data_IF_097160295521
#
_entry.id   IF_097160295521
#
_cell.length_a   1.000
_cell.length_b   1.000
_cell.length_c   1.000
_cell.angle_alpha   90.00
_cell.angle_beta   90.00
_cell.angle_gamma   90.00
#
_symmetry.space_group_name_H-M   'P 1'
#
loop_
_entity.id
_entity.type
_entity.pdbx_description
1 polymer ?
#
# COMPACT_ATOMS: atom_id res chain seq x y z
N UNK A 1 51.41 -48.45 2.07
CA UNK A 1 51.82 -47.84 0.75
C UNK A 1 51.14 -47.10 -0.22
N UNK A 2 51.72 -45.80 -0.22
CA UNK A 2 50.61 -44.53 -1.20
C UNK A 2 49.26 -44.28 -0.72
N UNK A 3 48.93 -42.99 0.38
CA UNK A 3 47.95 -42.55 0.76
C UNK A 3 47.72 -41.28 -0.59
N UNK A 4 46.41 -41.25 -1.12
CA UNK A 4 45.86 -40.32 -2.13
C UNK A 4 45.01 -39.52 -1.22
N UNK A 5 45.42 -38.06 -0.71
CA UNK A 5 44.69 -37.34 -0.17
C UNK A 5 44.24 -36.71 -2.00
N UNK A 6 42.66 -36.84 -1.94
CA UNK A 6 41.74 -35.92 -2.44
C UNK A 6 41.57 -34.35 -1.77
N UNK A 7 41.80 -33.54 -2.47
CA UNK A 7 41.09 -32.18 -1.68
C UNK A 7 40.14 -31.89 -2.55
N UNK A 8 39.46 -31.61 -1.94
CA UNK A 8 37.92 -31.09 -2.32
C UNK A 8 37.37 -29.73 -2.21
N UNK A 9 37.83 -28.86 -2.53
CA UNK A 9 37.95 -27.44 -2.78
C UNK A 9 36.27 -27.45 -2.95
N UNK A 10 35.51 -26.80 -1.93
CA UNK A 10 34.07 -26.10 -1.82
C UNK A 10 34.35 -24.80 -2.19
N UNK A 11 33.54 -24.82 -3.63
CA UNK A 11 33.36 -23.33 -4.12
C UNK A 11 32.12 -22.81 -3.52
N UNK A 12 32.49 -21.89 -2.66
CA UNK A 12 30.95 -21.40 -1.69
C UNK A 12 30.99 -20.43 -2.90
N UNK A 13 29.82 -20.86 -3.41
CA UNK A 13 28.84 -19.23 -4.28
C UNK A 13 27.96 -19.01 -3.33
N UNK A 14 28.13 -17.68 -2.83
CA UNK A 14 27.66 -16.63 -2.28
C UNK A 14 26.60 -16.29 -2.91
N UNK A 15 25.09 -17.16 -2.82
CA UNK A 15 24.15 -16.07 -3.36
C UNK A 15 23.73 -15.12 -2.91
N UNK A 16 24.40 -13.63 -3.03
CA UNK A 16 23.62 -12.55 -2.26
C UNK A 16 22.62 -12.45 -2.72
N UNK A 17 21.07 -12.74 -1.75
CA UNK A 17 19.65 -12.56 -1.43
C UNK A 17 19.57 -11.28 -1.95
N UNK A 18 18.84 -10.97 -2.83
CA UNK A 18 17.41 -10.10 -3.02
C UNK A 18 17.02 -9.54 -1.52
N UNK A 19 16.50 -10.66 -0.83
CA UNK A 19 15.93 -10.20 0.40
C UNK A 19 16.82 -9.02 1.22
N UNK A 20 17.83 -8.39 1.02
CA UNK A 20 18.29 -7.40 1.82
C UNK A 20 18.11 -6.12 1.23
N UNK A 21 18.24 -6.21 -0.23
CA UNK A 21 18.14 -4.55 -0.62
C UNK A 21 16.19 -4.17 -1.02
N UNK A 22 15.30 -5.21 -1.03
CA UNK A 22 14.21 -4.97 -0.86
C UNK A 22 13.77 -4.21 0.46
N UNK A 23 14.01 -5.27 1.59
CA UNK A 23 14.09 -4.31 3.10
C UNK A 23 14.43 -3.37 3.19
N UNK A 24 15.76 -3.02 2.61
CA UNK A 24 16.37 -1.68 2.58
C UNK A 24 15.46 -0.44 2.26
N UNK A 25 15.06 -0.90 0.86
CA UNK A 25 14.07 -0.09 -0.17
C UNK A 25 12.71 0.33 0.63
N UNK A 26 12.16 -0.81 1.31
CA UNK A 26 10.38 -0.75 1.85
C UNK A 26 10.91 0.03 3.65
N UNK A 27 11.80 0.13 3.95
CA UNK A 27 12.32 0.58 5.02
C UNK A 27 12.48 2.31 4.94
N UNK A 28 13.43 2.71 3.45
CA UNK A 28 13.28 3.76 3.38
C UNK A 28 12.10 4.55 2.84
N UNK A 29 11.49 3.99 2.39
CA UNK A 29 9.84 4.25 2.04
C UNK A 29 9.27 4.59 3.39
N UNK A 30 9.24 3.80 4.25
CA UNK A 30 8.44 4.07 5.44
C UNK A 30 8.98 5.70 6.16
N UNK A 31 10.43 5.85 6.14
CA UNK A 31 10.96 6.45 6.92
C UNK A 31 10.06 8.31 6.51
N UNK A 32 9.67 8.27 5.45
CA UNK A 32 9.41 9.27 4.97
C UNK A 32 7.81 9.59 4.32
N UNK A 33 6.96 8.33 4.85
CA UNK A 33 5.36 8.58 4.67
C UNK A 33 4.56 9.67 5.81
N UNK A 34 4.28 10.57 5.16
CA UNK A 34 2.98 11.46 6.78
C UNK A 34 2.23 10.29 6.90
N UNK A 35 1.78 11.15 8.48
CA UNK A 35 0.89 10.46 9.20
C UNK A 35 -0.37 9.45 8.49
N UNK A 36 -0.21 8.22 8.85
CA UNK A 36 -1.09 7.11 7.58
C UNK A 36 -2.28 6.69 8.65
N UNK A 37 -3.47 6.72 8.35
CA UNK A 37 -4.67 6.01 8.91
C UNK A 37 -4.78 4.84 7.86
N UNK A 38 -4.82 3.59 8.61
CA UNK A 38 -6.04 2.61 7.93
C UNK A 38 -6.99 2.65 8.50
N UNK A 39 -8.07 2.38 7.70
CA UNK A 39 -9.86 2.70 7.78
C UNK A 39 -10.21 1.23 7.28
N UNK A 40 -10.52 0.40 8.41
CA UNK A 40 -11.16 -0.98 7.56
C UNK A 40 -12.55 -1.33 7.99
N UNK A 41 -13.35 -2.30 7.63
CA UNK A 41 -14.49 -3.02 7.65
C UNK A 41 -14.12 -4.64 7.81
N UNK A 42 -14.55 -5.14 8.91
CA UNK A 42 -13.96 -6.52 8.60
C UNK A 42 -15.10 -7.56 9.17
N UNK A 43 -16.06 -8.00 8.15
CA UNK A 43 -17.03 -9.10 9.13
C UNK A 43 -17.05 -11.02 8.96
N UNK A 44 -16.01 -11.17 8.15
CA UNK A 44 -15.33 -12.09 8.74
C UNK A 44 -14.10 -12.72 9.00
N UNK A 45 -13.18 -11.35 9.33
CA UNK A 45 -11.65 -11.69 9.60
C UNK A 45 -10.81 -11.15 8.96
N UNK A 46 -11.33 -11.57 7.44
CA UNK A 46 -9.99 -11.49 6.16
C UNK A 46 -9.29 -10.08 6.00
N UNK A 47 -10.38 -8.84 6.02
CA UNK A 47 -9.65 -7.43 5.58
C UNK A 47 -8.92 -6.94 7.61
N UNK A 48 -9.16 -7.55 8.43
CA UNK A 48 -8.71 -7.77 9.92
C UNK A 48 -7.03 -8.13 9.07
N UNK A 49 -6.69 -9.51 8.94
CA UNK A 49 -5.86 -10.04 8.45
C UNK A 49 -4.84 -9.59 7.57
N UNK A 50 -5.72 -8.72 6.37
CA UNK A 50 -5.00 -7.74 5.43
C UNK A 50 -4.30 -6.80 6.61
N UNK A 51 -4.85 -5.80 7.70
CA UNK A 51 -4.77 -4.88 7.95
C UNK A 51 -3.28 -5.53 9.15
N UNK A 52 -3.69 -6.41 9.12
CA UNK A 52 -2.33 -6.95 10.52
C UNK A 52 -1.00 -7.51 9.31
N UNK A 53 -1.09 -7.62 8.48
CA UNK A 53 -0.33 -7.74 7.28
C UNK A 53 0.20 -6.42 6.81
N UNK A 54 -0.47 -5.54 6.76
CA UNK A 54 -0.19 -4.06 6.22
C UNK A 54 0.16 -3.07 7.25
N UNK A 55 -0.23 -3.48 8.82
CA UNK A 55 0.68 -2.53 9.78
C UNK A 55 1.87 -3.52 10.12
N UNK A 56 2.40 -4.80 10.00
CA UNK A 56 3.86 -4.92 10.05
C UNK A 56 4.93 -4.44 9.00
N UNK A 57 4.13 -3.85 8.09
CA UNK A 57 4.73 -3.26 6.78
C UNK A 57 5.04 -2.22 6.67
N UNK A 58 4.24 -0.77 7.48
CA UNK A 58 4.05 0.48 7.36
C UNK A 58 4.32 0.98 8.74
N UNK A 59 4.08 2.23 9.52
CA UNK A 59 3.58 2.51 11.00
C UNK A 59 2.50 3.25 10.45
N UNK A 60 1.27 2.85 10.79
CA UNK A 60 0.04 3.59 10.47
C UNK A 60 -1.10 3.10 11.86
N UNK A 61 -1.86 4.40 11.51
CA UNK A 61 -2.96 3.69 13.07
C UNK A 61 -3.94 3.26 12.52
N UNK A 62 -4.63 2.33 13.52
CA UNK A 62 -5.99 1.86 12.65
C UNK A 62 -6.84 2.43 12.92
N UNK A 63 -7.90 2.13 12.12
CA UNK A 63 -9.81 2.29 12.55
C UNK A 63 -10.28 1.37 11.97
N UNK A 64 -10.78 0.45 13.03
CA UNK A 64 -12.42 -0.40 12.74
C UNK A 64 -13.85 0.03 12.48
N UNK A 65 -13.92 0.52 11.53
CA UNK A 65 -15.68 0.90 11.13
C UNK A 65 -16.60 -0.60 12.17
N UNK A 66 -17.25 -0.14 12.71
CA UNK A 66 -18.09 -1.15 12.95
C UNK A 66 -19.69 -0.68 13.22
N UNK A 67 -20.98 -1.70 12.67
CA UNK A 67 -22.47 -1.32 12.34
C UNK A 67 -22.57 -0.44 14.25
N UNK A 68 -23.21 0.20 13.91
CA UNK A 68 -24.50 0.38 15.21
C UNK A 68 -25.30 -0.42 16.17
N UNK A 69 -25.49 -1.28 14.83
CA UNK A 69 -26.48 -2.33 15.33
C UNK A 69 -25.44 -3.58 15.89
N UNK A 70 -25.50 -4.36 16.68
CA UNK A 70 -24.39 -5.48 16.79
C UNK A 70 -25.28 -6.62 16.89
N UNK A 71 -24.57 -8.08 16.28
CA UNK A 71 -24.95 -9.36 16.03
C UNK A 71 -25.77 -9.60 14.72
N UNK A 72 -25.30 -9.07 13.81
CA UNK A 72 -25.66 -8.93 12.39
C UNK A 72 -25.32 -9.68 11.99
N UNK A 73 -26.57 -10.87 11.14
CA UNK A 73 -26.22 -11.85 10.41
C UNK A 73 -26.62 -11.61 9.16
N UNK A 74 -25.04 -11.21 8.42
CA UNK A 74 -25.77 -10.79 6.86
C UNK A 74 -25.65 -12.16 5.73
N UNK A 75 -25.42 -13.19 6.62
CA UNK A 75 -25.56 -15.01 5.85
C UNK A 75 -27.25 -15.31 6.22
N UNK A 76 -27.57 -15.10 7.28
CA UNK A 76 -28.89 -15.30 7.65
C UNK A 76 -30.05 -14.96 6.41
N UNK A 77 -31.02 -15.38 5.98
CA UNK A 77 -31.64 -15.49 4.67
C UNK A 77 -31.57 -15.23 3.18
N UNK A 78 -30.70 -15.83 3.10
CA UNK A 78 -29.61 -15.95 1.60
C UNK A 78 -29.76 -14.61 1.66
N UNK A 79 -28.91 -13.82 2.86
CA UNK A 79 -27.75 -12.54 2.52
C UNK A 79 -28.57 -11.40 2.37
N UNK A 80 -30.16 -11.64 2.75
CA UNK A 80 -31.13 -10.17 2.57
C UNK A 80 -30.90 -9.39 2.91
N UNK A 81 -30.13 -9.37 4.14
CA UNK A 81 -29.74 -7.90 4.96
C UNK A 81 -29.07 -7.01 3.84
N UNK A 82 -27.81 -7.90 3.62
CA UNK A 82 -26.97 -7.27 2.56
C UNK A 82 -27.26 -6.81 1.55
N UNK A 83 -27.84 -7.59 0.73
CA UNK A 83 -28.88 -7.15 -0.51
C UNK A 83 -29.50 -5.70 -0.14
N UNK A 84 -30.77 -5.64 0.92
CA UNK A 84 -31.88 -4.61 1.60
C UNK A 84 -30.49 -3.14 1.45
N UNK A 85 -29.21 -3.57 2.26
CA UNK A 85 -28.74 -2.08 2.54
C UNK A 85 -28.02 -1.37 1.44
N UNK A 86 -27.06 -2.54 0.67
CA UNK A 86 -26.86 -2.11 -0.84
C UNK A 86 -28.09 -1.70 -1.98
N UNK A 87 -28.98 -2.03 -1.98
CA UNK A 87 -30.13 -1.60 -2.82
C UNK A 87 -31.10 -0.24 -2.60
N UNK A 88 -30.76 -0.02 -0.68
CA UNK A 88 -30.81 1.13 -0.29
C UNK A 88 -30.27 2.54 -1.02
N UNK A 89 -28.66 2.03 -0.60
CA UNK A 89 -27.66 3.13 -1.33
C UNK A 89 -27.60 3.29 -2.77
N UNK A 90 -27.86 2.27 -3.71
CA UNK A 90 -27.84 2.59 -4.82
C UNK A 90 -29.10 3.27 -5.67
N UNK A 91 -30.08 3.04 -4.87
CA UNK A 91 -31.31 3.64 -5.01
C UNK A 91 -31.52 5.31 -4.73
N UNK A 92 -30.99 5.42 -3.43
CA UNK A 92 -30.71 6.99 -2.86
C UNK A 92 -29.40 7.30 -2.43
N UNK A 93 -28.35 7.09 -3.39
CA UNK A 93 -26.95 7.54 -2.61
C UNK A 93 -26.41 8.76 -2.73
N UNK A 94 -27.45 10.03 -2.55
CA UNK A 94 -26.79 10.86 -1.79
C UNK A 94 -27.85 11.55 -0.64
N UNK A 95 -28.49 10.03 -0.40
CA UNK A 95 -29.44 10.37 0.55
C UNK A 95 -28.80 9.57 2.29
N UNK A 96 -28.43 10.55 3.46
CA UNK A 96 -27.96 9.81 4.20
C UNK A 96 -28.93 8.14 5.22
N UNK A 97 -30.37 8.75 4.69
CA UNK A 97 -31.08 7.92 5.41
C UNK A 97 -30.95 6.32 4.83
N UNK A 98 -30.54 6.47 3.02
CA UNK A 98 -30.23 5.36 2.39
C UNK A 98 -28.56 4.51 3.24
N UNK A 99 -28.08 4.53 4.08
CA UNK A 99 -26.27 4.74 4.53
C UNK A 99 -26.82 3.51 6.47
N UNK A 100 -26.55 2.40 6.84
CA UNK A 100 -26.84 1.60 7.57
C UNK A 100 -26.09 2.98 8.53
N UNK A 101 -26.53 3.09 9.84
CA UNK A 101 -26.23 3.19 10.94
C UNK A 101 -24.42 2.61 11.42
N UNK A 102 -23.48 3.28 11.45
CA UNK A 102 -21.96 2.83 12.38
C UNK A 102 -21.17 3.65 13.45
N UNK A 103 -21.13 2.76 14.30
CA UNK A 103 -20.52 3.41 15.84
C UNK A 103 -19.88 4.79 15.17
N UNK A 104 -19.85 5.67 16.17
CA UNK A 104 -18.81 7.08 16.41
C UNK A 104 -17.84 6.26 15.70
N UNK A 105 -17.04 7.76 14.95
CA UNK A 105 -15.45 7.69 14.58
C UNK A 105 -14.90 8.24 15.98
N UNK A 106 -13.80 7.55 16.45
CA UNK A 106 -12.97 8.34 17.36
C UNK A 106 -11.92 8.51 17.64
N UNK A 107 -11.34 8.56 15.46
CA UNK A 107 -10.05 9.22 15.62
C UNK A 107 -10.21 10.74 14.90
N UNK A 108 -9.47 11.66 15.47
CA UNK A 108 -9.28 13.16 14.30
C UNK A 108 -8.96 12.76 13.22
N UNK A 109 -9.97 12.19 11.73
CA UNK A 109 -9.30 12.20 10.62
C UNK A 109 -8.78 13.34 10.40
N UNK A 110 -8.69 14.54 10.54
CA UNK A 110 -7.88 15.99 10.02
C UNK A 110 -6.17 15.88 10.23
N UNK A 111 -6.53 15.01 11.48
CA UNK A 111 -4.52 14.38 11.41
C UNK A 111 -3.54 13.58 10.48
N UNK A 112 -4.49 13.00 9.80
CA UNK A 112 -3.82 11.65 8.31
C UNK A 112 -3.58 12.84 7.12
N UNK A 113 -2.54 12.61 6.86
CA UNK A 113 -2.48 13.08 5.12
C UNK A 113 -2.67 11.50 4.18
N UNK A 114 -2.29 10.31 4.61
CA UNK A 114 -2.61 9.04 3.80
C UNK A 114 -4.06 8.46 4.60
N UNK A 115 -4.90 8.14 3.51
CA UNK A 115 -5.94 6.96 4.06
C UNK A 115 -5.25 5.83 3.43
N UNK A 116 -5.63 4.51 3.97
CA UNK A 116 -5.83 3.53 3.20
C UNK A 116 -6.95 2.75 3.94
N UNK A 117 -7.68 2.40 2.76
CA UNK A 117 -9.03 2.06 2.79
C UNK A 117 -8.81 0.58 2.67
N UNK A 118 -9.80 -0.39 3.62
CA UNK A 118 -9.32 -1.84 3.40
C UNK A 118 -10.78 -2.34 3.87
N UNK A 119 -11.65 -2.79 2.72
CA UNK A 119 -12.62 -3.25 2.53
C UNK A 119 -13.18 -4.78 2.08
N UNK A 120 -14.15 -5.24 2.60
CA UNK A 120 -14.84 -6.71 1.97
C UNK A 120 -15.82 -5.84 0.63
N UNK A 121 -15.90 -6.66 -0.43
CA UNK A 121 -16.70 -7.03 -1.54
C UNK A 121 -17.90 -7.72 -1.28
N UNK A 122 -18.96 -7.06 -1.81
CA UNK A 122 -20.53 -7.18 -1.26
C UNK A 122 -21.45 -7.28 -2.48
N UNK A 123 -21.15 -8.26 -3.41
CA UNK A 123 -22.08 -8.50 -4.74
C UNK A 123 -21.46 -7.32 -6.06
N UNK A 124 -19.92 -7.22 -5.43
CA UNK A 124 -19.44 -6.51 -6.83
C UNK A 124 -19.44 -5.11 -6.33
N UNK A 125 -19.91 -4.62 -5.36
CA UNK A 125 -20.03 -3.49 -4.54
C UNK A 125 -18.97 -3.33 -3.18
N UNK A 126 -18.68 -2.08 -3.23
CA UNK A 126 -18.17 -1.97 -1.25
C UNK A 126 -19.34 -2.54 -0.84
N UNK A 127 -18.60 -2.80 0.76
CA UNK A 127 -19.53 -3.03 2.46
C UNK A 127 -20.40 -1.78 2.34
N UNK A 128 -21.93 -2.35 2.48
CA UNK A 128 -22.47 -1.01 3.02
C UNK A 128 -22.01 -0.04 4.02
N UNK A 129 -21.47 -0.70 5.05
CA UNK A 129 -20.48 -0.24 6.12
C UNK A 129 -19.76 0.72 6.05
N UNK A 130 -18.89 0.55 5.22
CA UNK A 130 -17.47 1.26 4.86
C UNK A 130 -18.43 2.48 3.66
N UNK A 131 -19.02 2.49 2.49
CA UNK A 131 -19.88 3.44 2.15
C UNK A 131 -20.63 4.04 3.01
N UNK A 132 -21.13 3.96 4.24
CA UNK A 132 -21.52 4.74 5.53
C UNK A 132 -20.42 5.74 6.02
N UNK A 133 -19.16 4.84 5.97
CA UNK A 133 -18.05 5.61 6.70
C UNK A 133 -17.50 6.91 5.67
N UNK A 134 -17.23 6.63 4.11
CA UNK A 134 -16.68 7.19 3.46
C UNK A 134 -18.30 8.29 3.15
N UNK A 135 -19.47 8.52 2.84
CA UNK A 135 -19.88 9.15 2.89
C UNK A 135 -20.22 10.31 4.00
N UNK A 136 -20.39 9.55 5.03
CA UNK A 136 -20.15 10.37 6.40
C UNK A 136 -19.30 11.41 6.16
N UNK A 137 -18.30 10.57 6.06
CA UNK A 137 -16.76 11.63 6.16
C UNK A 137 -15.99 11.96 4.94
N UNK A 138 -16.60 11.97 4.07
CA UNK A 138 -16.41 12.88 2.78
C UNK A 138 -15.52 14.00 2.37
N UNK A 139 -16.23 15.24 3.40
CA UNK A 139 -15.75 16.33 3.21
C UNK A 139 -14.21 16.17 4.18
N UNK A 140 -13.97 15.74 5.41
CA UNK A 140 -12.71 15.51 6.32
C UNK A 140 -12.05 14.37 5.45
N UNK A 141 -12.07 13.75 4.27
CA UNK A 141 -11.41 13.07 3.68
C UNK A 141 -10.76 13.91 2.26
N UNK A 142 -11.43 14.84 2.00
CA UNK A 142 -11.42 15.92 0.67
C UNK A 142 -9.46 16.13 0.99
N UNK A 143 -8.79 16.29 -0.44
CA UNK A 143 -7.50 16.93 -0.77
C UNK A 143 -6.55 15.94 0.05
N UNK A 144 -7.29 14.88 1.09
CA UNK A 144 -6.08 13.42 1.49
C UNK A 144 -6.02 12.30 0.20
N UNK A 145 -4.73 12.10 0.56
CA UNK A 145 -4.51 11.23 -0.29
C UNK A 145 -4.56 9.38 0.21
N UNK A 146 -5.44 8.97 -1.16
CA UNK A 146 -6.43 7.61 -0.82
C UNK A 146 -5.81 6.52 -1.56
N UNK A 147 -5.57 5.28 -0.75
CA UNK A 147 -5.23 3.83 -1.36
C UNK A 147 -6.09 2.85 -0.67
N UNK A 148 -6.10 1.59 -1.75
CA UNK A 148 -7.25 0.80 -1.30
C UNK A 148 -7.03 -0.41 -1.65
N UNK A 149 -7.28 -1.46 -0.49
CA UNK A 149 -7.06 -3.20 -0.56
C UNK A 149 -8.25 -3.24 -0.33
N UNK A 150 -8.81 -4.08 -1.24
CA UNK A 150 -10.63 -5.17 -1.35
C UNK A 150 -9.93 -6.79 -1.16
N UNK A 151 -10.64 -6.69 0.20
CA UNK A 151 -11.26 -8.56 0.00
C UNK A 151 -12.27 -8.85 -0.58
N UNK A 152 -11.95 -9.67 -1.66
CA UNK A 152 -13.01 -10.62 -2.37
C UNK A 152 -13.17 -11.85 -2.02
N UNK A 153 -14.10 -12.80 -2.61
CA UNK A 153 -14.08 -14.50 -2.62
C UNK A 153 -13.39 -14.48 -4.24
N UNK A 154 -13.92 -14.15 -5.33
CA UNK A 154 -13.22 -14.14 -6.56
C UNK A 154 -13.72 -13.92 -7.49
N UNK A 155 -14.44 -12.70 -7.20
CA UNK A 155 -14.66 -11.52 -8.20
C UNK A 155 -13.76 -10.30 -8.39
N UNK A 156 -13.71 -9.56 -9.43
CA UNK A 156 -12.58 -8.55 -9.66
C UNK A 156 -13.32 -7.29 -8.68
N UNK A 157 -12.95 -6.37 -8.77
CA UNK A 157 -12.61 -5.20 -7.75
C UNK A 157 -13.40 -3.90 -8.06
N UNK A 158 -13.73 -3.86 -9.61
CA UNK A 158 -14.09 -2.48 -10.04
C UNK A 158 -15.25 -2.29 -9.92
N UNK A 159 -16.11 -2.54 -9.31
CA UNK A 159 -17.28 -1.99 -8.68
C UNK A 159 -17.25 -1.76 -7.00
N UNK A 160 -16.46 -2.26 -6.57
CA UNK A 160 -15.70 -1.65 -5.06
C UNK A 160 -14.79 -0.01 -5.50
N UNK A 161 -14.26 -0.32 -6.34
CA UNK A 161 -13.27 1.36 -6.96
C UNK A 161 -14.23 2.33 -7.30
N UNK A 162 -15.22 1.93 -8.31
CA UNK A 162 -16.04 2.71 -8.33
C UNK A 162 -16.92 3.35 -7.50
N UNK A 163 -17.76 2.23 -6.20
CA UNK A 163 -18.33 3.07 -5.06
C UNK A 163 -17.49 4.08 -4.39
N UNK A 164 -16.11 3.90 -4.07
CA UNK A 164 -14.61 4.79 -3.62
C UNK A 164 -15.04 6.27 -4.26
N UNK A 165 -14.80 6.23 -5.56
CA UNK A 165 -14.56 7.31 -6.67
C UNK A 165 -15.81 8.30 -6.92
N UNK A 166 -17.17 7.29 -6.68
CA UNK A 166 -18.46 8.25 -6.19
C UNK A 166 -18.45 9.13 -5.09
N UNK A 167 -18.32 7.95 -4.26
CA UNK A 167 -17.85 8.60 -2.53
C UNK A 167 -17.32 9.82 -2.16
N UNK A 168 -16.04 10.17 -2.70
CA UNK A 168 -14.64 10.48 -2.55
C UNK A 168 -14.56 11.03 -3.76
N UNK A 169 -14.68 12.15 -4.61
CA UNK A 169 -14.51 12.80 -6.11
C UNK A 169 -13.55 13.90 -5.76
N UNK A 170 -13.10 14.34 -4.12
CA UNK A 170 -12.23 15.15 -4.07
C UNK A 170 -11.18 14.66 -3.29
N UNK A 171 -10.66 13.07 -3.69
CA UNK A 171 -9.19 12.83 -2.96
C UNK A 171 -8.13 12.53 -4.13
N UNK A 172 -7.20 12.44 -3.74
CA UNK A 172 -5.99 11.90 -4.19
C UNK A 172 -5.69 10.46 -4.68
N UNK A 173 -5.75 9.63 -5.28
CA UNK A 173 -5.62 8.48 -5.59
C UNK A 173 -4.18 7.82 -5.56
N UNK A 174 -3.63 7.16 -4.34
CA UNK A 174 -2.04 7.42 -4.76
C UNK A 174 -1.81 5.93 -5.81
N UNK A 175 -2.66 5.29 -6.02
CA UNK A 175 -2.35 4.01 -7.28
C UNK A 175 -3.50 3.38 -7.21
N UNK A 176 -3.53 2.21 -8.26
CA UNK A 176 -4.19 1.25 -8.18
C UNK A 176 -4.87 0.94 -7.00
N UNK A 177 -5.87 0.01 -6.74
CA UNK A 177 -6.36 -0.77 -6.19
C UNK A 177 -5.99 -2.02 -5.55
N UNK A 178 -5.38 -2.13 -4.85
CA UNK A 178 -4.96 -4.25 -4.64
C UNK A 178 -6.20 -5.12 -4.24
N UNK A 179 -6.56 -6.28 -4.95
CA UNK A 179 -7.78 -6.91 -4.97
C UNK A 179 -7.19 -8.17 -3.90
N UNK A 180 -6.97 -8.56 -3.12
CA UNK A 180 -6.59 -10.18 -2.38
C UNK A 180 -8.25 -10.82 -2.26
N UNK A 181 -8.26 -11.73 -2.99
CA UNK A 181 -8.90 -12.95 -2.89
C UNK A 181 -8.89 -14.26 -2.49
N UNK A 182 -9.74 -15.44 -2.12
CA UNK A 182 -9.59 -16.35 -1.15
C UNK A 182 -8.56 -17.13 -1.58
N UNK A 183 -8.05 -17.08 -3.57
CA UNK A 183 -7.04 -18.24 -4.02
C UNK A 183 -5.41 -17.40 -3.47
N UNK A 184 -5.39 -15.94 -3.04
CA UNK A 184 -4.59 -15.60 -2.90
C UNK A 184 -4.05 -14.39 -1.81
N UNK A 185 -4.84 -15.04 -0.59
CA UNK A 185 -5.08 -14.31 0.61
C UNK A 185 -4.01 -14.63 1.57
N UNK A 186 -3.66 -16.48 1.07
CA UNK A 186 -2.47 -16.77 2.06
C UNK A 186 -1.00 -15.80 1.46
N UNK A 187 -1.06 -15.59 0.50
CA UNK A 187 0.27 -14.54 -0.18
C UNK A 187 0.12 -12.75 0.22
N UNK A 188 -0.80 -12.30 0.99
CA UNK A 188 -1.53 -11.29 1.50
C UNK A 188 0.14 -10.24 1.61
N UNK A 189 0.89 -11.23 2.57
CA UNK A 189 2.10 -10.38 2.66
C UNK A 189 3.10 -9.64 1.71
N UNK A 190 3.40 -10.95 0.65
CA UNK A 190 4.46 -10.32 -0.55
C UNK A 190 3.52 -9.94 -1.17
N UNK A 191 1.84 -10.08 -1.52
CA UNK A 191 1.42 -8.69 -2.19
C UNK A 191 1.39 -7.79 -1.98
N UNK A 192 1.34 -6.96 -0.63
CA UNK A 192 1.59 -6.13 0.05
C UNK A 192 2.60 -5.45 -0.19
N UNK A 193 3.78 -6.20 0.21
CA UNK A 193 5.10 -5.26 -0.39
C UNK A 193 5.27 -5.34 -1.68
N UNK A 194 4.44 -5.92 -2.35
CA UNK A 194 4.87 -5.70 -4.17
C UNK A 194 3.79 -4.34 -4.19
N UNK A 195 2.66 -4.29 -3.57
CA UNK A 195 1.98 -3.05 -3.83
C UNK A 195 2.36 -1.97 -3.54
N UNK A 196 3.00 -1.71 -2.34
CA UNK A 196 2.95 -0.57 -1.46
C UNK A 196 4.19 0.57 -1.93
N UNK A 197 5.25 0.19 -2.56
CA UNK A 197 6.10 0.68 -3.43
C UNK A 197 5.29 1.35 -4.57
N UNK A 198 4.12 1.16 -5.39
CA UNK A 198 3.14 1.37 -6.22
C UNK A 198 2.48 2.25 -6.15
N UNK A 199 2.58 3.03 -4.61
CA UNK A 199 1.46 4.52 -4.61
C UNK A 199 2.26 5.07 -4.15
N UNK A 200 1.93 6.24 -4.26
CA UNK A 200 2.34 7.89 -4.67
C UNK A 200 1.47 8.02 -2.84
N UNK A 201 1.71 7.70 -1.80
CA UNK A 201 1.60 8.26 -0.64
C UNK A 201 2.20 9.61 -0.47
N UNK A 202 1.67 10.51 0.21
CA UNK A 202 2.38 11.87 0.69
C UNK A 202 3.42 11.69 1.92
N UNK A 203 4.55 12.57 1.17
CA UNK A 203 5.74 12.19 2.18
C UNK A 203 5.46 13.24 3.59
N UNK A 204 6.07 12.37 4.32
CA UNK A 204 6.28 13.65 5.78
C UNK A 204 7.50 14.96 5.25
N UNK A 205 7.05 15.96 5.14
CA UNK A 205 8.15 17.36 4.54
C UNK A 205 8.78 17.36 6.19
N UNK A 206 9.62 16.61 6.46
CA UNK A 206 10.77 17.12 7.16
C UNK A 206 11.63 17.41 6.05
N UNK A 207 11.82 18.93 5.68
CA UNK A 207 13.31 19.50 4.78
C UNK A 207 13.99 19.01 4.18
N UNK A 208 13.46 18.03 3.70
CA UNK A 208 14.82 17.63 2.17
C UNK A 208 13.76 17.24 1.19
N UNK A 209 13.62 18.03 0.12
CA UNK A 209 13.13 17.37 -1.26
C UNK A 209 14.56 16.71 -1.33
N UNK A 210 14.03 15.24 -1.47
CA UNK A 210 14.50 14.33 -2.68
C UNK A 210 14.57 14.80 -3.87
N UNK A 211 15.72 15.40 -4.58
CA UNK A 211 15.80 15.48 -5.95
C UNK A 211 15.62 13.84 -5.95
N UNK A 212 14.85 13.67 -6.97
CA UNK A 212 14.95 12.37 -8.05
C UNK A 212 15.96 12.87 -8.24
N UNK A 213 16.99 11.43 -7.78
CA UNK A 213 18.35 11.07 -8.41
C UNK A 213 18.05 10.52 -10.13
N UNK A 214 17.67 11.84 -10.94
CA UNK A 214 18.38 11.64 -12.25
C UNK A 214 19.69 10.32 -12.03
N UNK A 215 19.25 9.16 -13.02
CA UNK A 215 20.73 7.93 -12.90
C UNK A 215 21.45 8.90 -13.53
N UNK A 216 22.30 9.72 -12.72
CA UNK A 216 23.66 10.82 -13.49
C UNK A 216 24.21 9.83 -13.90
N UNK A 217 24.54 9.77 -15.36
CA UNK A 217 25.58 8.91 -15.99
C UNK A 217 26.77 9.32 -15.29
N UNK A 218 27.72 8.35 -14.90
CA UNK A 218 28.89 9.12 -13.48
C UNK A 218 29.53 9.85 -14.40
N UNK A 219 29.95 10.92 -14.12
CA UNK A 219 30.80 12.25 -15.26
C UNK A 219 31.71 11.60 -14.28
N UNK A 220 33.00 10.95 -15.26
CA UNK A 220 34.18 10.97 -15.10
C UNK A 220 35.01 12.18 -15.04
N UNK A 221 36.15 12.99 -14.23
CA UNK A 221 36.85 13.93 -14.28
C UNK A 221 38.17 13.58 -14.19
N UNK A 222 39.57 14.37 -14.87
CA UNK A 222 40.96 14.26 -14.88
C UNK A 222 40.82 14.72 -13.59
N UNK A 223 42.43 14.41 -12.42
CA UNK A 223 42.10 15.04 -11.51
C UNK A 223 42.52 16.93 -11.25
N UNK A 224 42.42 17.58 -12.58
CA UNK A 224 42.57 18.97 -12.93
C UNK A 224 41.20 19.33 -12.64
N UNK A 225 40.04 18.16 -12.10
CA UNK A 225 38.43 18.80 -12.22
C UNK A 225 37.97 18.95 -13.86
N UNK A 226 38.66 18.77 -15.16
CA UNK A 226 37.87 18.76 -16.30
C UNK A 226 37.08 17.61 -16.18
N UNK A 227 36.11 17.38 -17.27
CA UNK A 227 35.49 16.01 -17.88
C UNK A 227 36.53 15.70 -18.63
N UNK A 228 36.74 14.59 -18.46
CA UNK A 228 37.11 12.85 -18.99
C UNK A 228 36.86 12.84 -20.09
N UNK A 229 37.91 12.82 -21.34
CA UNK A 229 37.04 12.45 -22.47
C UNK A 229 36.68 10.61 -22.42
N UNK A 230 36.03 10.32 -23.44
CA UNK A 230 35.48 8.78 -23.79
C UNK A 230 36.92 7.90 -24.34
N UNK A 231 37.34 7.06 -23.19
CA UNK A 231 38.48 6.24 -23.62
C UNK A 231 39.81 6.91 -23.38
N UNK A 232 39.66 7.59 -22.60
CA UNK A 232 41.32 8.24 -21.61
C UNK A 232 41.48 7.73 -20.66
N UNK A 233 42.51 7.60 -20.98
CA UNK A 233 43.51 6.36 -19.87
C UNK A 233 44.15 7.13 -18.62
N UNK A 234 44.68 6.62 -17.45
CA UNK A 234 45.29 7.03 -16.62
C UNK A 234 44.46 7.31 -15.49
N UNK A 235 44.53 7.96 -14.16
CA UNK A 235 44.25 8.42 -13.16
C UNK A 235 42.79 9.08 -13.33
N UNK A 236 41.57 9.14 -12.97
CA UNK A 236 40.35 9.71 -12.78
C UNK A 236 39.71 9.74 -11.37
N UNK A 237 38.77 10.77 -11.35
CA UNK A 237 37.60 10.69 -10.15
C UNK A 237 36.42 10.36 -10.86
N UNK A 238 36.02 8.63 -10.61
CA UNK A 238 34.37 8.92 -10.68
C UNK A 238 33.71 8.87 -9.09
N UNK A 239 33.20 9.35 -9.32
CA UNK A 239 31.88 9.43 -8.01
C UNK A 239 32.85 9.32 -6.61
N UNK A 240 33.59 10.40 -6.95
CA UNK A 240 34.58 11.13 -5.80
C UNK A 240 35.59 9.99 -5.61
N UNK A 241 35.94 9.19 -5.93
CA UNK A 241 36.95 7.97 -5.87
C UNK A 241 37.83 8.21 -7.16
N UNK A 242 39.09 8.06 -6.50
CA UNK A 242 40.08 7.59 -7.70
C UNK A 242 40.58 6.78 -8.32
N UNK A 243 40.24 6.53 -9.72
CA UNK A 243 39.86 4.88 -10.59
C UNK A 243 41.35 4.99 -11.62
N UNK A 244 41.46 4.17 -11.79
CA UNK A 244 43.01 3.74 -12.62
C UNK A 244 41.93 3.26 -14.11
N UNK A 245 42.15 4.10 -14.96
CA UNK A 245 41.30 3.13 -16.65
C UNK A 245 42.91 2.97 -17.52
N UNK A 246 42.89 1.90 -17.84
CA UNK A 246 43.78 1.19 -18.33
C UNK A 246 43.76 1.18 -20.17
#
# INVERSE_FOLDING_TARGET
>A
MRLFLLFMTALLLTCCSSDSEVKAETNQYQAHMAKTLIVYYSYTGNCKAIVNSLASQITADQLEIQPAEKGLRYEANNYALGTQLLNAIKANPNDASSYPAIDPVTVSIDDYQNIIIVTPLWWSQMAAIMQTFLFQNRTKLAGKTVAMIVSSHSSGISGVVADAQRLLPNVTWAGDALGINASNHSNRNSLIENWLPTQNFHSSTTGISHVKSDVKKSKVYTLQGTLALVGQKGIVIKDGKKVAIK
#
